data_IF_546302018732
#
_entry.id   IF_546302018732
#
_cell.length_a   1.000
_cell.length_b   1.000
_cell.length_c   1.000
_cell.angle_alpha   90.00
_cell.angle_beta   90.00
_cell.angle_gamma   90.00
#
_symmetry.space_group_name_H-M   'P 1'
#
loop_
_entity.id
_entity.type
_entity.pdbx_description
1 polymer ?
#
# COMPACT_ATOMS: atom_id res chain seq x y z
N UNK A 1 2.25 9.61 14.07
CA UNK A 1 3.63 8.43 13.47
C UNK A 1 4.07 7.88 14.75
N UNK A 2 3.62 8.45 15.88
CA UNK A 2 4.04 7.42 16.92
C UNK A 2 3.00 6.09 17.11
N UNK A 3 1.60 6.33 16.60
CA UNK A 3 0.60 5.41 16.88
C UNK A 3 1.07 3.96 16.24
N UNK A 4 1.65 4.00 14.77
CA UNK A 4 2.33 2.95 14.16
C UNK A 4 3.57 2.14 14.76
N UNK A 5 4.80 3.20 15.17
CA UNK A 5 5.77 1.97 15.67
C UNK A 5 5.34 1.73 16.84
N UNK A 6 4.19 2.24 17.54
CA UNK A 6 3.27 1.62 18.51
C UNK A 6 3.21 0.16 18.50
N UNK A 7 2.06 0.15 17.39
CA UNK A 7 1.03 -0.95 16.83
C UNK A 7 2.37 -1.41 16.25
N UNK A 8 3.89 -1.68 15.60
CA UNK A 8 5.18 -2.70 15.40
C UNK A 8 5.32 -2.80 16.57
N UNK A 9 5.90 -2.69 17.65
CA UNK A 9 5.93 -2.89 18.60
C UNK A 9 5.77 -4.03 19.56
N UNK A 10 3.89 -3.52 19.35
CA UNK A 10 3.51 -4.55 20.09
C UNK A 10 2.69 -5.76 19.47
N UNK A 11 2.65 -5.59 18.27
CA UNK A 11 2.03 -6.61 17.21
C UNK A 11 2.67 -7.27 15.61
N UNK A 12 4.03 -6.54 15.88
CA UNK A 12 4.95 -6.68 15.06
C UNK A 12 6.17 -8.19 15.64
N UNK A 13 6.37 -9.15 14.87
CA UNK A 13 7.09 -10.21 14.52
C UNK A 13 7.78 -10.49 13.80
N UNK A 14 9.08 -10.56 14.03
CA UNK A 14 10.39 -10.19 13.35
C UNK A 14 10.84 -11.85 13.44
N UNK A 15 10.84 -11.90 11.83
CA UNK A 15 11.64 -13.07 11.31
C UNK A 15 12.68 -13.06 10.79
N UNK A 16 13.17 -14.44 10.37
CA UNK A 16 14.68 -14.42 10.00
C UNK A 16 14.45 -13.52 8.15
N UNK A 17 15.53 -13.46 8.15
CA UNK A 17 16.23 -12.59 6.92
C UNK A 17 15.62 -11.29 7.07
N UNK A 18 15.60 -10.72 8.54
CA UNK A 18 15.26 -9.58 8.58
C UNK A 18 13.32 -8.87 7.99
N UNK A 19 12.73 -10.03 8.64
CA UNK A 19 11.42 -9.52 7.79
C UNK A 19 10.53 -9.42 9.15
N UNK A 20 9.64 -8.10 8.76
CA UNK A 20 9.06 -7.84 9.78
C UNK A 20 7.84 -8.02 9.40
N UNK A 21 7.12 -9.16 9.97
CA UNK A 21 5.66 -9.34 9.90
C UNK A 21 4.70 -8.73 10.53
N UNK A 22 3.41 -8.20 9.69
CA UNK A 22 2.31 -7.39 10.52
C UNK A 22 1.10 -8.00 9.96
N UNK A 23 1.05 -9.09 9.94
CA UNK A 23 -0.28 -9.51 9.40
C UNK A 23 -1.52 -9.72 9.96
N UNK A 24 -1.40 -9.23 11.27
CA UNK A 24 -2.48 -9.07 12.02
C UNK A 24 -3.53 -7.90 11.78
N UNK A 25 -2.54 -6.42 11.44
CA UNK A 25 -3.64 -5.47 11.08
C UNK A 25 -3.04 -4.82 9.83
N UNK A 26 -2.14 -5.38 8.88
CA UNK A 26 -1.76 -4.38 7.44
C UNK A 26 -1.70 -5.53 5.95
N UNK A 27 -1.12 -6.51 6.26
CA UNK A 27 -0.38 -7.27 5.03
C UNK A 27 -1.67 -8.61 4.89
N UNK A 28 -2.20 -9.32 5.81
CA UNK A 28 -3.50 -9.73 5.91
C UNK A 28 -4.42 -9.95 6.62
N UNK A 29 -4.34 -9.57 7.35
CA UNK A 29 -5.69 -9.15 8.31
C UNK A 29 -5.87 -7.50 8.23
N UNK A 30 -6.42 -6.92 7.95
CA UNK A 30 -6.91 -5.57 8.07
C UNK A 30 -7.32 -4.79 9.25
N UNK A 31 -7.00 -4.04 9.95
CA UNK A 31 -7.74 -3.13 10.79
C UNK A 31 -7.91 -1.83 10.21
N UNK A 32 -9.11 -2.18 10.28
CA UNK A 32 -9.46 -0.58 9.24
C UNK A 32 -9.74 0.38 9.80
N UNK A 33 -9.57 0.67 11.46
CA UNK A 33 -9.65 2.05 12.15
C UNK A 33 -8.57 2.26 11.57
N UNK A 34 -7.21 1.51 11.84
CA UNK A 34 -5.81 2.11 11.98
C UNK A 34 -5.35 2.60 10.93
N UNK A 35 -6.14 1.74 10.05
CA UNK A 35 -5.64 2.36 8.34
C UNK A 35 -6.40 3.63 8.14
N UNK A 36 -7.56 3.87 8.52
CA UNK A 36 -8.41 5.31 8.33
C UNK A 36 -7.47 6.44 9.21
N UNK A 37 -6.87 5.40 10.41
CA UNK A 37 -6.03 7.10 11.21
C UNK A 37 -4.42 6.75 9.55
N UNK A 38 -4.42 6.05 8.73
CA UNK A 38 -3.34 6.15 8.10
C UNK A 38 -3.60 7.07 6.95
N UNK A 39 -4.82 6.79 6.48
CA UNK A 39 -5.45 7.80 5.44
C UNK A 39 -5.35 9.17 6.11
N UNK A 40 -6.06 9.71 7.60
CA UNK A 40 -5.83 11.17 7.94
C UNK A 40 -4.44 11.98 7.75
N UNK A 41 -3.45 10.58 7.82
CA UNK A 41 -2.28 11.40 8.16
C UNK A 41 -1.76 11.70 7.10
N UNK A 42 -1.79 10.80 5.90
CA UNK A 42 -1.83 11.36 4.50
C UNK A 42 -2.19 12.57 3.91
N UNK A 43 -3.82 12.73 4.45
CA UNK A 43 -4.44 13.20 4.18
C UNK A 43 -3.83 15.41 4.74
N UNK A 44 -3.24 14.64 6.32
CA UNK A 44 -2.59 15.75 6.54
C UNK A 44 -1.44 16.17 6.08
N UNK A 45 -0.48 15.37 5.30
CA UNK A 45 1.03 15.60 4.85
C UNK A 45 0.88 16.03 3.96
N UNK A 46 -0.63 15.72 2.63
CA UNK A 46 -0.44 16.32 1.58
C UNK A 46 -1.85 17.20 1.32
N UNK A 47 -2.78 17.35 2.07
CA UNK A 47 -3.71 18.87 2.02
C UNK A 47 -3.32 20.04 0.91
N UNK A 48 -2.03 20.69 0.96
CA UNK A 48 -1.58 21.66 0.82
C UNK A 48 -1.29 21.06 -0.91
N UNK A 49 -1.57 19.93 -1.28
CA UNK A 49 -1.43 20.09 -2.61
C UNK A 49 -2.70 19.54 -3.53
N UNK A 50 -2.75 20.03 -4.31
CA UNK A 50 -3.42 19.33 -5.70
C UNK A 50 -3.76 17.79 -5.85
N UNK A 51 -4.25 16.63 -5.12
CA UNK A 51 -4.01 15.76 -5.59
C UNK A 51 -5.21 15.73 -5.63
N UNK A 52 -5.27 14.86 -7.53
CA UNK A 52 -6.40 14.33 -8.17
C UNK A 52 -6.42 13.00 -8.14
N UNK A 53 -5.54 12.32 -7.87
CA UNK A 53 -5.28 10.94 -7.85
C UNK A 53 -4.77 10.22 -7.10
N UNK A 54 -4.90 9.02 -6.16
CA UNK A 54 -3.91 7.92 -5.97
C UNK A 54 -3.28 7.06 -6.74
N UNK A 55 -2.21 6.44 -6.84
CA UNK A 55 -1.52 5.50 -7.17
C UNK A 55 -0.83 4.35 -6.26
N UNK A 56 -0.83 3.34 -6.68
CA UNK A 56 -0.69 2.09 -5.04
C UNK A 56 -0.17 1.00 -5.97
N UNK A 57 0.29 -0.28 -5.56
CA UNK A 57 0.23 -1.62 -6.05
C UNK A 57 -0.42 -1.94 -5.22
N UNK A 58 -0.58 -3.58 -6.13
CA UNK A 58 -1.10 -5.00 -5.44
C UNK A 58 -0.12 -5.79 -4.33
N UNK A 59 -0.61 -6.20 -3.09
CA UNK A 59 -2.00 -6.03 -3.15
C UNK A 59 -2.45 -5.20 -1.79
N UNK A 60 -1.59 -5.10 -0.17
CA UNK A 60 -1.96 -4.50 0.49
C UNK A 60 -1.76 -3.06 0.51
N UNK A 61 -1.17 -2.25 -0.15
CA UNK A 61 -1.16 -1.13 -0.79
C UNK A 61 -2.50 -0.72 -1.07
N UNK A 62 -3.40 -1.46 -1.70
CA UNK A 62 -4.81 -1.24 -1.63
C UNK A 62 -5.43 -0.43 -0.54
N UNK A 63 -5.46 -1.00 0.33
CA UNK A 63 -5.97 -0.98 1.37
C UNK A 63 -5.94 0.63 2.31
N UNK A 64 -4.66 0.45 2.43
CA UNK A 64 -3.66 2.23 2.64
C UNK A 64 -3.97 3.17 1.43
N UNK A 65 -4.22 2.96 0.43
CA UNK A 65 -4.49 4.04 -0.56
C UNK A 65 -5.69 4.24 -0.38
N UNK A 66 -6.50 3.34 -0.78
CA UNK A 66 -8.37 3.37 -0.86
C UNK A 66 -8.94 4.43 0.81
N UNK A 67 -7.91 4.52 2.00
CA UNK A 67 -8.52 4.82 2.97
C UNK A 67 -8.34 6.76 2.73
N UNK A 68 -6.90 6.72 2.20
CA UNK A 68 -6.37 8.24 1.92
C UNK A 68 -7.43 8.56 0.63
N UNK A 69 -7.72 8.07 -0.15
CA UNK A 69 -8.34 8.47 -1.10
C UNK A 69 -9.73 8.44 -0.47
N UNK A 70 -10.77 7.96 0.13
CA UNK A 70 -11.94 8.17 1.25
C UNK A 70 -11.99 9.73 1.30
N UNK A 71 -10.26 10.10 1.84
CA UNK A 71 -10.44 11.48 2.35
C UNK A 71 -10.32 12.81 1.59
N UNK A 72 -9.47 12.23 0.63
CA UNK A 72 -9.50 13.30 -0.47
C UNK A 72 -10.27 13.13 -1.46
N UNK A 73 -11.00 11.80 -1.54
CA UNK A 73 -12.29 12.12 -2.43
C UNK A 73 -11.69 12.10 -3.92
N UNK A 74 -10.65 11.55 -3.91
CA UNK A 74 -9.98 11.42 -5.55
C UNK A 74 -10.04 9.55 -5.71
N UNK A 75 -9.71 9.18 -7.00
CA UNK A 75 -9.76 7.75 -7.67
C UNK A 75 -8.88 7.40 -7.19
N UNK A 76 -8.79 6.15 -7.00
CA UNK A 76 -7.28 4.86 -6.55
C UNK A 76 -7.20 4.39 -7.61
N UNK A 77 -5.92 4.43 -8.18
CA UNK A 77 -5.55 3.55 -9.29
C UNK A 77 -4.47 2.30 -8.61
N UNK A 78 -4.94 0.96 -9.16
CA UNK A 78 -3.48 0.33 -8.61
C UNK A 78 -2.73 -0.39 -9.36
N UNK A 79 -1.64 -0.80 -9.53
CA UNK A 79 -0.62 -1.07 -10.56
C UNK A 79 -0.36 -2.86 -9.85
N UNK A 80 -0.75 -4.07 -10.73
CA UNK A 80 -0.52 -5.59 -11.11
C UNK A 80 0.58 -5.98 -11.18
N UNK A 81 1.19 -6.92 -10.46
CA UNK A 81 2.07 -7.86 -10.89
C UNK A 81 1.91 -8.74 -11.83
N UNK A 82 0.91 -9.32 -12.26
CA UNK A 82 0.47 -10.28 -13.32
C UNK A 82 -0.17 -9.65 -14.63
N UNK A 83 0.66 -9.99 -15.71
CA UNK A 83 0.18 -9.38 -16.81
C UNK A 83 -1.29 -10.00 -17.44
N UNK A 84 -2.65 -8.95 -17.23
CA UNK A 84 -3.69 -9.85 -17.79
C UNK A 84 -3.87 -9.56 -19.45
N UNK A 85 -4.72 -10.79 -19.84
CA UNK A 85 -5.07 -10.64 -21.30
C UNK A 85 -5.89 -9.41 -22.04
N UNK A 86 -6.37 -8.91 -21.31
CA UNK A 86 -7.09 -7.75 -21.77
C UNK A 86 -6.14 -6.53 -21.33
N UNK A 87 -4.54 -6.29 -21.39
CA UNK A 87 -3.80 -5.65 -21.41
C UNK A 87 -4.01 -4.70 -22.38
N UNK A 88 -4.23 -3.12 -22.78
CA UNK A 88 -4.59 -1.97 -23.35
C UNK A 88 -2.91 -2.02 -23.75
N UNK A 89 -2.58 -1.53 -25.54
CA UNK A 89 -1.32 -1.17 -25.80
C UNK A 89 -0.44 -0.35 -25.24
N UNK A 90 -1.06 1.08 -24.42
CA UNK A 90 -0.58 1.31 -23.89
C UNK A 90 -0.78 2.02 -22.56
N UNK A 91 -0.05 1.07 -21.74
CA UNK A 91 0.56 0.85 -20.58
C UNK A 91 1.71 1.60 -19.64
N UNK A 92 1.63 2.05 -18.95
CA UNK A 92 2.80 2.35 -17.72
C UNK A 92 3.46 1.55 -17.20
N UNK A 93 4.67 1.18 -17.34
CA UNK A 93 5.47 -0.24 -16.63
C UNK A 93 6.30 -0.11 -16.08
N UNK A 94 6.88 -0.62 -15.06
CA UNK A 94 8.06 -0.43 -14.32
C UNK A 94 8.31 -1.93 -13.48
N UNK A 95 9.93 -2.01 -12.93
CA UNK A 95 10.43 -3.05 -12.28
C UNK A 95 10.21 -3.02 -11.28
N UNK A 96 10.27 -4.03 -10.28
CA UNK A 96 9.92 -4.12 -8.63
C UNK A 96 10.65 -5.90 -8.06
N UNK A 97 11.81 -5.66 -7.40
CA UNK A 97 12.17 -6.59 -6.49
C UNK A 97 11.20 -6.86 -5.30
N UNK A 98 10.73 -8.19 -5.30
CA UNK A 98 10.29 -8.83 -4.37
C UNK A 98 11.42 -9.61 -3.46
N UNK A 99 12.09 -9.04 -2.13
CA UNK A 99 12.74 -9.92 -1.24
C UNK A 99 12.21 -10.99 -0.67
N UNK A 100 10.95 -11.14 -0.44
CA UNK A 100 10.01 -11.91 0.24
C UNK A 100 9.67 -13.42 -1.02
N UNK A 101 9.96 -13.26 -2.18
CA UNK A 101 10.20 -14.33 -3.16
C UNK A 101 11.33 -13.63 -3.96
N UNK A 102 12.10 -13.38 -3.62
CA UNK A 102 13.55 -13.27 -4.47
C UNK A 102 13.07 -13.36 -5.70
N UNK A 103 12.22 -12.54 -6.57
CA UNK A 103 11.72 -12.37 -8.16
C UNK A 103 11.41 -10.83 -8.24
N UNK A 104 12.23 -10.58 -9.95
CA UNK A 104 11.79 -9.23 -10.13
C UNK A 104 10.10 -9.67 -11.10
N UNK A 105 9.49 -8.64 -10.59
CA UNK A 105 8.49 -8.31 -11.44
C UNK A 105 8.37 -7.03 -12.10
N UNK A 106 7.69 -7.43 -13.54
CA UNK A 106 7.26 -6.24 -14.51
C UNK A 106 5.75 -5.76 -13.66
N UNK A 107 5.60 -4.40 -13.59
CA UNK A 107 4.57 -3.84 -12.70
C UNK A 107 3.69 -3.24 -14.08
N UNK A 108 2.70 -3.01 -14.12
CA UNK A 108 1.78 -2.56 -14.80
C UNK A 108 0.77 -1.75 -14.35
#
# INVERSE_FOLDING_TARGET
MDSLKKMIIEQGEVREGNILKVDSFLNHQLNPEFLYRMGEEFHRLFKDKEITKILTIEVSGIAVALMAALIFKVPVVFAKKTVSLNLDKDIYTSKVFSYTKNKEYNIM
#
